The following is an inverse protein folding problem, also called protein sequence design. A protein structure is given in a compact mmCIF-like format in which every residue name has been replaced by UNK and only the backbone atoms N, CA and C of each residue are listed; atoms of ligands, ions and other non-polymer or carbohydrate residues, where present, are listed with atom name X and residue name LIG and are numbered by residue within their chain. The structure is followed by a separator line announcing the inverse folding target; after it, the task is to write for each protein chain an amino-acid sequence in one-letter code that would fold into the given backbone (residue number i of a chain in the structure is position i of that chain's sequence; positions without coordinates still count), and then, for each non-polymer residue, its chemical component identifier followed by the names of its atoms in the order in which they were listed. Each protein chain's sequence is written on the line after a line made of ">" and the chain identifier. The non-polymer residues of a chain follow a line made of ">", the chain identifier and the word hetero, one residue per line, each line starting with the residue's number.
data_IF_244524214923
#
_entry.id   IF_244524214923
#
_cell.length_a   1.000
_cell.length_b   1.000
_cell.length_c   1.000
_cell.angle_alpha   90.00
_cell.angle_beta   90.00
_cell.angle_gamma   90.00
#
_symmetry.space_group_name_H-M   'P 1'
#
loop_
_entity.id
_entity.type
_entity.pdbx_description
1 polymer ?
#
# COMPACT_ATOMS: atom_id res chain seq x y z
N UNK A 1 28.54 15.41 1.60
CA UNK A 1 27.78 14.73 3.15
C UNK A 1 28.26 16.13 3.85
N UNK A 2 27.84 17.46 4.07
CA UNK A 2 28.95 18.11 4.98
C UNK A 2 27.90 18.80 6.28
N UNK A 3 29.01 18.42 7.11
CA UNK A 3 28.72 19.58 8.57
C UNK A 3 28.19 20.76 8.46
N UNK A 4 26.87 21.38 7.95
CA UNK A 4 25.64 22.50 8.27
C UNK A 4 25.44 22.69 9.05
N UNK A 5 25.57 23.76 9.66
CA UNK A 5 24.45 23.93 10.86
C UNK A 5 23.25 23.69 10.53
N UNK A 6 21.98 23.09 10.88
CA UNK A 6 20.84 23.05 10.69
C UNK A 6 19.83 24.16 10.93
N UNK A 7 19.29 24.27 10.23
CA UNK A 7 18.30 25.36 10.25
C UNK A 7 17.46 25.40 11.48
N UNK A 8 16.90 26.19 12.10
CA UNK A 8 16.18 25.50 13.70
C UNK A 8 14.80 25.20 12.96
N UNK A 9 14.22 24.88 11.86
CA UNK A 9 13.20 24.27 11.41
C UNK A 9 13.07 23.83 10.42
N UNK A 10 12.85 22.71 10.27
CA UNK A 10 12.85 21.18 9.23
C UNK A 10 11.49 21.30 9.04
N UNK A 11 11.27 20.55 7.81
CA UNK A 11 9.68 19.93 7.52
C UNK A 11 9.87 18.32 6.88
N UNK A 12 8.45 17.41 7.69
CA UNK A 12 8.79 16.08 7.12
C UNK A 12 7.65 15.98 6.24
N UNK A 13 7.55 15.04 5.17
CA UNK A 13 6.36 14.48 4.81
C UNK A 13 6.13 13.25 5.57
N UNK A 14 4.91 13.49 6.49
CA UNK A 14 4.50 11.71 7.07
C UNK A 14 3.68 11.36 6.10
N UNK A 15 3.46 10.10 6.54
CA UNK A 15 2.59 9.45 5.93
C UNK A 15 1.46 9.13 6.76
N UNK A 16 -0.10 9.53 6.46
CA UNK A 16 -1.24 9.16 7.41
C UNK A 16 -1.37 7.73 8.47
N UNK A 17 -0.80 7.00 7.91
CA UNK A 17 -0.95 5.35 8.41
C UNK A 17 0.02 5.94 9.88
N UNK A 18 1.79 5.92 9.50
CA UNK A 18 2.72 5.90 10.83
C UNK A 18 2.53 6.76 12.05
N UNK A 19 2.19 8.21 11.50
CA UNK A 19 1.49 9.65 11.96
C UNK A 19 1.36 9.49 13.84
N UNK A 20 0.39 8.25 13.86
CA UNK A 20 -0.20 8.17 15.53
C UNK A 20 1.28 7.39 15.96
N UNK A 21 1.97 6.33 15.24
CA UNK A 21 2.96 6.10 15.95
C UNK A 21 4.13 7.17 16.42
N UNK A 22 4.92 8.16 15.23
CA UNK A 22 5.50 8.44 15.42
C UNK A 22 5.11 10.02 16.17
N UNK A 23 3.86 10.07 16.51
CA UNK A 23 3.16 11.23 17.75
C UNK A 23 3.86 10.52 19.09
N UNK A 24 3.48 9.29 19.42
CA UNK A 24 3.59 8.96 20.40
C UNK A 24 5.05 8.45 21.31
N UNK A 25 6.04 7.39 19.84
CA UNK A 25 7.17 7.34 19.74
C UNK A 25 8.16 7.97 19.70
N UNK A 26 8.19 9.20 18.60
CA UNK A 26 9.26 9.32 17.87
C UNK A 26 9.31 8.65 16.43
N UNK A 27 10.03 9.06 15.54
CA UNK A 27 10.45 8.06 14.39
C UNK A 27 12.09 8.07 14.62
N UNK A 28 11.71 6.36 14.44
CA UNK A 28 12.95 5.59 14.48
C UNK A 28 13.53 5.19 13.58
N UNK A 29 14.61 4.95 13.09
CA UNK A 29 15.36 4.52 11.50
C UNK A 29 15.67 3.20 11.55
N UNK A 30 14.67 2.76 10.49
CA UNK A 30 14.49 1.11 10.28
C UNK A 30 15.76 1.15 9.14
N UNK A 31 16.48 -0.10 9.71
CA UNK A 31 17.69 -0.76 8.97
C UNK A 31 18.55 0.56 8.35
N UNK A 32 19.26 1.25 9.03
CA UNK A 32 20.38 2.04 8.31
C UNK A 32 19.89 2.96 7.58
N UNK A 33 18.44 3.29 7.16
CA UNK A 33 17.52 4.26 6.45
C UNK A 33 17.63 5.34 7.53
N UNK A 34 18.14 6.88 6.98
CA UNK A 34 18.44 7.83 7.33
C UNK A 34 17.08 8.87 6.97
N UNK A 35 16.16 9.34 7.81
CA UNK A 35 15.11 10.41 7.86
C UNK A 35 15.53 11.41 7.12
N UNK A 36 14.98 11.43 6.02
CA UNK A 36 15.07 12.89 4.81
C UNK A 36 13.76 13.52 5.41
N UNK A 37 14.70 14.97 6.06
CA UNK A 37 13.86 16.35 6.37
C UNK A 37 13.85 17.57 5.30
N UNK A 38 13.04 17.97 4.48
CA UNK A 38 13.23 19.25 3.90
C UNK A 38 13.15 20.60 4.49
N UNK A 39 14.29 21.70 3.96
CA UNK A 39 13.99 22.98 4.49
C UNK A 39 13.09 23.35 4.02
N UNK A 40 12.47 23.66 3.37
CA UNK A 40 10.82 24.10 2.41
C UNK A 40 9.67 22.83 3.16
N UNK A 41 8.24 23.81 3.44
CA UNK A 41 7.04 22.71 3.50
C UNK A 41 6.34 22.00 2.06
N UNK A 42 6.68 22.89 0.94
CA UNK A 42 6.58 22.80 -0.53
C UNK A 42 7.62 21.15 -0.77
N UNK A 43 8.61 21.00 0.01
CA UNK A 43 9.61 19.92 -0.50
C UNK A 43 9.17 18.78 -0.29
N UNK A 44 8.82 19.05 1.90
CA UNK A 44 8.84 17.91 2.29
C UNK A 44 6.83 17.28 1.71
N UNK A 45 6.24 17.97 1.29
CA UNK A 45 5.06 17.57 0.66
C UNK A 45 5.67 16.85 -0.84
N UNK A 46 6.19 17.26 -1.78
CA UNK A 46 6.50 16.70 -2.48
C UNK A 46 7.19 15.66 -2.18
N UNK A 47 8.01 15.05 -1.52
CA UNK A 47 8.45 13.91 -1.35
C UNK A 47 7.85 13.04 -0.24
N UNK A 48 6.87 13.44 0.24
CA UNK A 48 5.47 12.36 1.04
C UNK A 48 4.50 12.05 0.29
N UNK A 49 4.06 13.09 -1.16
CA UNK A 49 3.51 12.52 -1.99
C UNK A 49 3.61 11.64 -3.26
N UNK A 50 4.77 11.34 -2.73
CA UNK A 50 5.14 9.62 -3.85
C UNK A 50 5.01 8.41 -3.00
N UNK A 51 4.33 9.01 -1.70
CA UNK A 51 4.36 7.54 -0.91
C UNK A 51 3.04 7.29 -0.20
N UNK A 52 2.50 7.99 -0.22
CA UNK A 52 1.11 8.78 0.11
C UNK A 52 0.64 9.77 -0.33
N UNK A 53 -0.78 9.58 -1.33
CA UNK A 53 -1.59 10.45 -1.81
C UNK A 53 -1.92 11.75 -1.00
N UNK A 54 -2.34 12.05 0.05
CA UNK A 54 -2.26 12.57 1.23
C UNK A 54 -1.35 12.92 2.40
N UNK A 55 -0.06 13.25 2.20
CA UNK A 55 1.04 13.50 3.56
C UNK A 55 0.59 14.28 3.85
N UNK A 56 0.72 14.14 5.43
CA UNK A 56 0.42 15.44 6.76
C UNK A 56 2.00 15.86 7.09
N UNK A 57 2.33 16.92 6.56
CA UNK A 57 3.52 18.09 7.09
C UNK A 57 3.47 17.76 8.74
N UNK A 58 4.84 17.40 8.79
CA UNK A 58 5.25 17.41 10.26
C UNK A 58 6.51 18.80 10.34
N UNK A 59 6.18 19.59 11.40
CA UNK A 59 6.97 20.33 11.47
C UNK A 59 8.07 19.94 12.71
N UNK A 60 9.72 20.53 12.02
CA UNK A 60 10.70 19.88 13.29
C UNK A 60 11.63 20.61 13.72
N UNK A 61 11.59 21.15 15.07
CA UNK A 61 12.48 21.69 15.44
C UNK A 61 13.90 21.26 15.86
N UNK A 62 14.80 21.73 15.53
CA UNK A 62 15.88 20.97 15.31
C UNK A 62 17.21 21.43 16.63
N UNK A 63 17.10 22.11 17.31
CA UNK A 63 17.47 22.42 17.98
C UNK A 63 17.05 21.87 19.78
N UNK A 64 15.55 21.50 19.56
CA UNK A 64 15.30 20.43 20.52
C UNK A 64 15.56 18.72 20.39
N UNK A 65 15.93 18.75 18.71
CA UNK A 65 16.23 17.45 18.40
C UNK A 65 17.62 17.61 18.66
N UNK A 66 18.04 18.19 18.40
CA UNK A 66 20.00 18.17 18.66
C UNK A 66 20.30 18.28 19.96
N UNK A 67 19.36 18.91 21.19
CA UNK A 67 19.53 18.55 22.38
C UNK A 67 19.52 16.96 23.17
N UNK A 68 18.60 16.11 22.06
CA UNK A 68 17.73 14.77 22.20
C UNK A 68 18.79 14.14 21.64
N UNK A 69 20.14 14.19 20.68
CA UNK A 69 21.05 13.31 20.69
C UNK A 69 20.96 13.27 19.05
N UNK A 70 19.94 13.85 18.72
CA UNK A 70 19.60 14.10 17.05
C UNK A 70 20.77 14.40 16.45
N UNK A 71 21.27 13.67 15.61
CA UNK A 71 22.55 14.24 14.26
C UNK A 71 21.89 14.63 12.66
N UNK A 72 22.09 15.85 12.50
CA UNK A 72 21.92 16.34 11.49
C UNK A 72 22.86 16.42 10.29
N UNK A 73 22.63 16.06 9.57
CA UNK A 73 23.44 15.84 7.72
C UNK A 73 22.96 16.50 6.65
N UNK A 74 23.89 17.09 6.45
CA UNK A 74 23.30 18.44 5.42
C UNK A 74 23.75 17.07 3.99
N UNK A 75 21.94 17.18 3.04
CA UNK A 75 22.37 16.58 1.57
C UNK A 75 21.86 17.40 0.57
N UNK A 76 22.58 18.20 0.09
CA UNK A 76 22.84 19.32 -1.13
C UNK A 76 22.52 20.04 -0.04
N UNK A 77 21.12 21.72 -0.70
CA UNK A 77 20.75 23.15 -0.33
C UNK A 77 19.46 22.75 0.20
N UNK A 78 19.14 21.77 0.03
CA UNK A 78 17.18 22.10 0.39
C UNK A 78 17.23 20.30 1.41
N UNK A 79 17.89 19.85 1.33
CA UNK A 79 17.34 18.27 2.29
C UNK A 79 18.79 17.89 3.19
N UNK A 80 18.26 17.36 4.37
CA UNK A 80 18.82 17.35 5.71
C UNK A 80 18.61 15.31 6.10
N UNK A 81 19.53 14.97 6.46
CA UNK A 81 19.55 13.74 7.04
C UNK A 81 19.18 13.08 8.20
N UNK A 82 18.84 12.52 9.11
CA UNK A 82 18.12 12.49 10.33
C UNK A 82 18.65 11.02 11.06
N UNK A 83 19.33 10.62 12.06
CA UNK A 83 19.37 9.34 12.46
C UNK A 83 18.38 8.91 13.10
N UNK A 84 17.83 9.84 13.97
CA UNK A 84 16.74 9.89 15.24
C UNK A 84 15.78 10.51 15.38
N UNK A 85 14.62 10.71 15.49
CA UNK A 85 13.88 12.22 15.62
C UNK A 85 12.98 12.27 16.88
N UNK A 86 12.99 12.63 17.87
CA UNK A 86 11.83 12.45 18.67
C UNK A 86 11.18 13.37 19.15
N UNK A 87 9.91 12.31 19.56
CA UNK A 87 8.46 13.40 19.86
C UNK A 87 8.85 14.74 20.52
N UNK A 88 9.39 14.87 20.85
CA UNK A 88 9.59 16.02 21.61
C UNK A 88 9.79 17.24 20.29
N UNK A 89 10.30 17.12 19.76
CA UNK A 89 10.76 17.75 18.24
C UNK A 89 9.69 17.92 17.29
N UNK A 90 8.89 17.42 17.50
CA UNK A 90 7.76 17.41 16.17
C UNK A 90 6.22 17.91 16.83
N UNK A 91 6.00 18.55 16.06
CA UNK A 91 5.09 19.70 15.81
C UNK A 91 4.25 19.62 14.49
N UNK A 92 3.07 18.85 14.44
CA UNK A 92 2.33 18.84 13.47
C UNK A 92 0.44 18.69 14.07
N UNK A 93 -0.36 18.77 13.13
CA UNK A 93 -1.60 18.53 13.49
C UNK A 93 -1.98 17.67 14.30
N UNK A 94 -3.13 18.22 15.42
CA UNK A 94 -3.28 17.31 16.55
C UNK A 94 -3.99 15.95 15.67
N UNK A 95 -3.66 14.71 16.02
CA UNK A 95 -4.61 13.60 14.08
C UNK A 95 -5.80 13.87 15.15
N UNK A 96 -6.86 14.19 13.38
CA UNK A 96 -8.04 14.09 13.94
C UNK A 96 -8.56 12.46 13.62
N UNK A 97 -8.98 11.65 15.21
CA UNK A 97 -9.24 9.95 14.87
C UNK A 97 -9.92 9.95 13.79
N UNK A 98 -10.89 10.80 12.92
CA UNK A 98 -11.38 10.51 11.31
C UNK A 98 -10.90 10.51 10.56
N UNK A 99 -9.25 11.09 10.74
CA UNK A 99 -8.27 10.77 9.17
C UNK A 99 -7.57 9.35 9.40
N UNK A 100 -7.70 8.66 10.91
CA UNK A 100 -6.69 7.79 11.32
C UNK A 100 -7.46 6.11 10.76
N UNK A 101 -8.76 6.12 10.78
CA UNK A 101 -9.36 5.08 9.97
C UNK A 101 -8.57 4.37 8.90
N UNK A 102 -8.01 3.17 8.50
CA UNK A 102 -8.55 2.61 7.27
C UNK A 102 -9.90 2.67 7.06
N UNK A 103 -10.01 3.10 5.65
CA UNK A 103 -11.15 2.99 5.20
C UNK A 103 -11.50 1.63 5.71
N UNK A 104 -12.74 1.23 6.64
CA UNK A 104 -13.44 -0.03 6.68
C UNK A 104 -13.40 -1.22 5.99
N UNK A 105 -12.96 -1.67 5.37
CA UNK A 105 -12.62 -2.83 4.50
C UNK A 105 -14.18 -3.63 4.91
N UNK A 106 -15.17 -3.34 4.14
CA UNK A 106 -15.96 -4.66 4.58
C UNK A 106 -15.80 -5.87 4.94
N UNK A 107 -16.01 -6.49 6.16
CA UNK A 107 -15.47 -7.41 6.76
C UNK A 107 -16.40 -8.40 5.53
N UNK A 108 -16.25 -8.97 4.62
CA UNK A 108 -16.17 -10.05 3.89
C UNK A 108 -16.90 -10.94 4.95
N UNK A 109 -17.62 -11.04 5.04
CA UNK A 109 -17.59 -12.38 6.31
C UNK A 109 -17.24 -13.66 5.43
N UNK A 110 -16.25 -14.91 6.55
CA UNK A 110 -15.83 -16.11 5.74
C UNK A 110 -17.01 -16.40 5.29
N UNK A 111 -16.91 -16.35 3.91
CA UNK A 111 -18.17 -17.90 3.44
C UNK A 111 -17.34 -18.91 3.33
N UNK A 112 -18.43 -19.89 4.50
CA UNK A 112 -18.37 -21.14 4.54
C UNK A 112 -17.45 -21.79 3.33
N UNK A 113 -16.38 -21.79 2.97
CA UNK A 113 -15.94 -22.81 1.99
C UNK A 113 -14.69 -23.81 2.29
N UNK A 114 -15.71 -24.66 3.62
CA UNK A 114 -14.85 -25.90 3.72
C UNK A 114 -15.28 -27.15 2.79
N UNK A 115 -15.69 -26.89 1.78
CA UNK A 115 -15.92 -28.03 0.78
C UNK A 115 -15.13 -27.98 -0.63
N UNK A 116 -14.40 -27.32 -0.33
CA UNK A 116 -14.07 -27.44 -1.92
C UNK A 116 -12.06 -26.89 -1.78
N UNK A 117 -11.36 -27.17 -0.84
CA UNK A 117 -9.85 -27.83 -1.30
C UNK A 117 -9.85 -28.69 -2.14
N UNK A 118 -9.41 -28.20 -3.57
CA UNK A 118 -8.68 -29.48 -4.37
C UNK A 118 -7.72 -29.17 -3.44
N UNK A 119 -7.08 -30.47 -2.87
CA UNK A 119 -5.77 -30.62 -2.23
C UNK A 119 -4.55 -29.92 -3.00
N UNK A 120 -3.98 -28.95 -2.53
CA UNK A 120 -2.59 -28.80 -2.84
C UNK A 120 -2.14 -30.20 -2.93
N UNK A 121 -1.48 -30.07 -4.32
CA UNK A 121 -0.23 -30.89 -4.70
C UNK A 121 0.75 -30.57 -3.81
N UNK A 122 0.80 -31.95 -2.98
CA UNK A 122 2.08 -31.70 -1.92
C UNK A 122 3.77 -31.72 -3.39
N UNK A 123 4.29 -30.57 -2.74
CA UNK A 123 6.06 -29.82 -3.35
C UNK A 123 6.41 -30.98 -4.40
N UNK A 124 6.30 -32.11 -3.96
CA UNK A 124 6.95 -33.62 -4.46
C UNK A 124 5.93 -33.93 -5.34
N UNK A 125 4.88 -33.45 -5.78
CA UNK A 125 4.05 -34.22 -7.13
C UNK A 125 3.60 -32.87 -8.18
N UNK A 126 5.03 -31.98 -7.85
CA UNK A 126 4.55 -31.20 -9.50
C UNK A 126 5.74 -31.29 -10.43
N UNK A 127 6.60 -32.14 -9.89
CA UNK A 127 7.65 -32.72 -10.59
C UNK A 127 7.50 -33.87 -11.61
N UNK A 128 6.32 -34.88 -10.96
CA UNK A 128 6.35 -35.95 -11.59
C UNK A 128 5.17 -36.38 -12.83
N UNK A 129 4.13 -35.05 -13.15
CA UNK A 129 3.26 -34.80 -14.31
C UNK A 129 3.77 -34.34 -15.48
N UNK A 130 3.57 -35.84 -16.20
CA UNK A 130 3.80 -35.61 -17.65
C UNK A 130 3.18 -34.18 -18.55
N UNK A 131 4.06 -33.38 -19.01
CA UNK A 131 3.41 -32.27 -19.85
C UNK A 131 2.40 -32.39 -20.66
N UNK A 132 1.49 -31.59 -20.35
CA UNK A 132 0.20 -31.90 -21.49
C UNK A 132 0.19 -30.54 -22.05
N UNK A 133 0.38 -30.38 -23.42
CA UNK A 133 0.23 -29.49 -24.75
C UNK A 133 -0.87 -28.57 -25.01
N UNK A 134 -2.29 -28.90 -24.14
CA UNK A 134 -3.33 -28.60 -24.03
C UNK A 134 -3.49 -27.73 -23.03
N UNK A 135 -3.09 -27.63 -21.92
CA UNK A 135 -3.00 -27.19 -20.38
C UNK A 135 -1.98 -26.34 -20.34
N UNK A 136 -1.29 -26.86 -20.71
CA UNK A 136 0.29 -26.19 -20.13
C UNK A 136 1.08 -24.94 -21.09
N UNK A 137 0.26 -24.81 -21.99
CA UNK A 137 0.90 -23.42 -23.05
C UNK A 137 1.04 -22.24 -22.17
N UNK A 138 2.56 -22.13 -22.11
CA UNK A 138 2.57 -20.49 -21.72
C UNK A 138 2.26 -19.79 -23.28
N UNK A 139 1.70 -18.75 -22.75
CA UNK A 139 1.09 -17.98 -23.51
C UNK A 139 2.35 -16.85 -23.78
N UNK A 140 2.83 -17.51 -25.06
CA UNK A 140 4.19 -16.84 -25.89
C UNK A 140 3.07 -16.21 -26.90
N UNK A 141 3.35 -14.98 -26.89
CA UNK A 141 2.95 -13.52 -26.96
C UNK A 141 2.53 -13.66 -28.55
N UNK A 142 1.53 -14.65 -29.62
CA UNK A 142 1.50 -14.22 -31.06
C UNK A 142 0.08 -15.22 -31.27
N UNK A 143 -1.09 -15.05 -30.30
CA UNK A 143 -2.71 -15.17 -30.62
C UNK A 143 -2.84 -14.53 -31.82
N UNK A 144 -3.99 -15.18 -32.88
CA UNK A 144 -3.80 -14.62 -33.83
C UNK A 144 -5.88 -14.16 -33.39
N UNK A 145 -6.27 -13.16 -34.19
CA UNK A 145 -7.20 -12.39 -33.61
C UNK A 145 -8.52 -13.15 -33.40
N UNK A 146 -8.91 -14.20 -34.44
CA UNK A 146 -9.71 -15.69 -34.23
C UNK A 146 -9.77 -16.01 -33.11
N UNK A 147 -8.50 -16.55 -32.22
CA UNK A 147 -8.54 -16.93 -31.15
C UNK A 147 -8.75 -15.84 -29.94
N UNK A 148 -8.30 -15.01 -29.55
CA UNK A 148 -8.78 -13.95 -29.03
C UNK A 148 -10.18 -13.83 -28.87
N UNK A 149 -11.07 -14.13 -29.82
CA UNK A 149 -12.12 -13.49 -30.31
C UNK A 149 -13.19 -15.32 -29.22
N UNK A 150 -12.42 -16.17 -29.73
CA UNK A 150 -12.70 -17.04 -29.10
C UNK A 150 -12.61 -17.67 -27.21
N UNK A 151 -11.77 -16.59 -26.91
CA UNK A 151 -11.35 -16.58 -25.51
C UNK A 151 -12.65 -15.58 -24.56
N UNK A 152 -12.43 -14.52 -25.45
CA UNK A 152 -13.35 -13.04 -25.46
C UNK A 152 -14.64 -13.87 -24.83
N UNK A 153 -15.11 -14.98 -25.86
CA UNK A 153 -16.68 -15.12 -26.23
C UNK A 153 -16.83 -16.39 -25.11
N UNK A 154 -15.46 -16.96 -24.13
CA UNK A 154 -15.76 -17.85 -23.44
C UNK A 154 -15.88 -17.82 -22.11
N UNK A 155 -14.90 -16.38 -22.36
CA UNK A 155 -14.85 -15.71 -20.63
C UNK A 155 -16.49 -14.53 -20.62
N UNK A 156 -17.20 -14.40 -21.43
CA UNK A 156 -18.15 -13.42 -21.62
C UNK A 156 -19.44 -13.78 -20.71
N UNK A 157 -19.40 -15.44 -20.69
CA UNK A 157 -20.45 -16.14 -19.82
C UNK A 157 -20.44 -15.98 -18.62
N UNK A 158 -21.54 -14.66 -17.76
CA UNK A 158 -21.21 -14.86 -16.60
C UNK A 158 -22.07 -16.13 -16.20
N UNK A 159 -22.02 -16.56 -15.45
CA UNK A 159 -22.65 -17.61 -14.49
C UNK A 159 -23.70 -17.16 -14.08
N UNK A 160 -25.35 -17.50 -14.65
CA UNK A 160 -26.32 -17.08 -14.29
C UNK A 160 -26.44 -17.24 -12.40
N UNK A 161 -26.49 -16.56 -12.17
CA UNK A 161 -27.17 -16.39 -10.62
C UNK A 161 -28.75 -16.59 -10.24
N UNK A 162 -28.42 -17.16 -9.25
CA UNK A 162 -29.93 -17.72 -8.77
C UNK A 162 -31.18 -16.83 -8.99
N UNK A 163 -31.27 -15.65 -8.41
CA UNK A 163 -31.67 -14.07 -9.13
C UNK A 163 -31.97 -14.18 -10.14
N UNK A 164 -31.17 -14.02 -11.33
CA UNK A 164 -31.70 -14.24 -12.59
C UNK A 164 -32.31 -15.33 -12.73
N UNK A 165 -32.31 -17.12 -12.40
CA UNK A 165 -33.32 -17.75 -13.06
C UNK A 165 -34.87 -17.49 -12.34
N UNK A 166 -34.71 -16.99 -11.47
CA UNK A 166 -36.24 -16.70 -10.21
C UNK A 166 -36.98 -15.74 -11.35
N UNK A 167 -36.38 -14.59 -12.15
CA UNK A 167 -36.98 -13.59 -12.73
C UNK A 167 -37.17 -14.21 -13.61
N UNK A 168 -36.30 -15.60 -14.50
CA UNK A 168 -36.76 -16.30 -15.74
C UNK A 168 -38.17 -17.10 -15.39
N UNK A 169 -38.03 -17.65 -14.72
CA UNK A 169 -39.36 -18.46 -13.78
C UNK A 169 -40.69 -17.68 -14.12
N UNK A 170 -40.56 -16.64 -13.38
CA UNK A 170 -41.55 -14.90 -13.47
C UNK A 170 -41.72 -14.66 -14.57
N UNK A 171 -41.23 -14.38 -15.32
CA UNK A 171 -41.10 -14.11 -16.80
C UNK A 171 -41.76 -15.73 -17.97
N UNK A 172 -41.36 -16.75 -17.56
CA UNK A 172 -42.10 -17.99 -18.00
C UNK A 172 -43.25 -18.20 -17.96
N UNK A 173 -43.90 -17.28 -16.90
CA UNK A 173 -45.32 -17.86 -16.36
C UNK A 173 -45.47 -19.50 -15.71
N UNK A 174 -44.32 -19.43 -15.04
CA UNK A 174 -44.40 -20.94 -14.08
C UNK A 174 -44.78 -21.06 -12.74
N UNK A 175 -45.48 -20.08 -12.46
CA UNK A 175 -45.75 -20.11 -10.72
C UNK A 175 -46.55 -21.56 -10.94
N UNK A 176 -46.21 -22.50 -9.77
CA UNK A 176 -46.80 -23.45 -9.16
C UNK A 176 -46.28 -23.10 -7.61
#
# INVERSE_FOLDING_TARGET
>A
REYLPPPTLLYYGCRRKPYRVYSEKGIEPTDGREIVLARTPEMALRIGNRRDPKPILVEINTEIAASRGAHFLSYGAQLFLVDRLPKDAMFGPPVKEEDLLPPKKPKTKPKDYEELVPTAPSPDSFYSQPWDPGKDRLVLRDLSVEDEERVRRERGKKKVGWKDELRKRRRRGEEE
#
